data_IF_410621634017
#
_entry.id   IF_410621634017
#
_cell.length_a   1.000
_cell.length_b   1.000
_cell.length_c   1.000
_cell.angle_alpha   90.00
_cell.angle_beta   90.00
_cell.angle_gamma   90.00
#
_symmetry.space_group_name_H-M   'P 1'
#
loop_
_entity.id
_entity.type
_entity.pdbx_description
1 polymer ?
#
# COMPACT_ATOMS: atom_id res chain seq x y z
N UNK A 1 24.08 -18.76 -11.23
CA UNK A 1 23.38 -17.36 -10.74
C UNK A 1 22.48 -17.21 -9.45
N UNK A 2 21.52 -18.07 -9.26
CA UNK A 2 20.80 -18.45 -8.14
C UNK A 2 21.71 -17.71 -6.50
N UNK A 3 22.99 -17.98 -6.50
CA UNK A 3 23.63 -17.63 -5.37
C UNK A 3 24.06 -16.47 -5.06
N UNK A 4 24.18 -15.81 -6.39
CA UNK A 4 23.87 -14.25 -6.54
C UNK A 4 23.19 -13.17 -5.74
N UNK A 5 21.96 -13.69 -6.19
CA UNK A 5 20.65 -13.15 -5.40
C UNK A 5 20.52 -13.14 -3.80
N UNK A 6 20.94 -14.56 -3.27
CA UNK A 6 20.28 -14.79 -1.84
C UNK A 6 21.51 -14.29 -0.87
N UNK A 7 22.69 -13.97 -1.62
CA UNK A 7 24.08 -13.15 -1.34
C UNK A 7 23.26 -11.76 -1.06
N UNK A 8 23.27 -10.96 -2.30
CA UNK A 8 22.51 -9.59 -2.50
C UNK A 8 21.25 -9.50 -1.35
N UNK A 9 20.24 -10.61 -1.02
CA UNK A 9 19.47 -10.20 -0.37
C UNK A 9 19.66 -10.72 1.32
N UNK A 10 20.83 -11.28 1.55
CA UNK A 10 21.47 -11.57 3.12
C UNK A 10 22.44 -10.09 3.44
N UNK A 11 23.10 -9.60 2.54
CA UNK A 11 23.32 -8.08 3.03
C UNK A 11 22.35 -6.66 2.84
N UNK A 12 21.14 -6.86 1.78
CA UNK A 12 20.28 -6.10 2.28
C UNK A 12 19.56 -6.31 3.84
N UNK A 13 19.75 -7.52 3.83
CA UNK A 13 19.21 -7.77 5.51
C UNK A 13 19.68 -7.33 6.46
N UNK A 14 21.41 -7.26 6.22
CA UNK A 14 22.63 -7.55 7.15
C UNK A 14 22.06 -6.03 7.77
N UNK A 15 22.33 -4.78 6.58
CA UNK A 15 22.27 -3.30 6.34
C UNK A 15 20.84 -2.92 6.96
N UNK A 16 19.61 -3.45 6.67
CA UNK A 16 18.00 -2.96 7.32
C UNK A 16 18.96 -3.31 9.13
N UNK A 17 18.91 -4.69 9.56
CA UNK A 17 19.29 -4.97 10.89
C UNK A 17 20.15 -4.16 11.35
N UNK A 18 21.43 -3.16 10.72
CA UNK A 18 22.05 -2.46 11.38
C UNK A 18 21.44 -1.29 11.50
N UNK A 19 20.85 -0.77 10.46
CA UNK A 19 19.71 0.48 10.71
C UNK A 19 18.38 0.67 11.85
N UNK A 20 17.68 -0.56 12.17
CA UNK A 20 16.80 -0.55 13.13
C UNK A 20 17.68 -0.89 14.24
N UNK A 21 18.64 -1.61 14.50
CA UNK A 21 19.37 -1.55 15.71
C UNK A 21 19.93 -0.48 16.23
N UNK A 22 20.43 0.45 15.37
CA UNK A 22 20.83 1.95 15.78
C UNK A 22 19.45 2.96 15.71
N UNK A 23 18.61 2.81 15.72
CA UNK A 23 17.16 3.45 15.93
C UNK A 23 16.56 2.80 16.91
N UNK A 24 16.52 1.49 17.17
CA UNK A 24 15.99 1.19 18.69
C UNK A 24 17.00 1.53 19.71
N UNK A 25 18.73 1.84 19.55
CA UNK A 25 19.65 1.76 20.44
C UNK A 25 19.25 3.55 20.54
N UNK A 26 19.10 4.13 20.06
CA UNK A 26 18.76 5.91 20.15
C UNK A 26 17.32 5.98 20.78
N UNK A 27 16.50 5.03 20.62
CA UNK A 27 14.83 5.44 20.38
C UNK A 27 14.72 4.83 22.35
N UNK A 28 15.62 4.49 22.85
CA UNK A 28 15.36 4.59 24.91
C UNK A 28 14.90 5.83 25.69
N UNK A 29 14.77 6.86 24.88
CA UNK A 29 14.62 8.00 25.48
C UNK A 29 13.77 8.81 24.82
N UNK A 30 13.08 8.41 23.49
CA UNK A 30 12.61 9.14 22.88
C UNK A 30 10.63 8.87 22.92
N UNK A 31 9.95 9.72 23.46
CA UNK A 31 8.10 9.51 24.07
C UNK A 31 7.54 9.15 22.17
N UNK A 32 8.15 9.64 20.86
CA UNK A 32 7.55 9.08 20.01
C UNK A 32 7.83 7.66 19.48
N UNK A 33 7.30 6.49 20.15
CA UNK A 33 7.07 5.41 19.75
C UNK A 33 6.39 5.05 18.45
N UNK A 34 6.63 4.22 17.88
CA UNK A 34 6.21 3.68 16.54
C UNK A 34 4.97 3.29 16.54
N UNK A 35 3.67 3.22 18.04
CA UNK A 35 2.55 3.12 17.96
C UNK A 35 1.96 4.31 18.01
N UNK A 36 2.36 5.70 17.97
CA UNK A 36 2.19 6.79 17.99
C UNK A 36 1.97 7.20 16.35
N UNK A 37 2.43 6.85 15.50
CA UNK A 37 2.39 6.74 13.87
C UNK A 37 0.94 6.14 13.72
N UNK A 38 -0.13 5.48 13.85
CA UNK A 38 -1.09 4.95 13.78
C UNK A 38 -2.61 5.67 14.09
N UNK A 39 -2.16 7.21 14.62
CA UNK A 39 -3.22 7.67 15.55
C UNK A 39 -4.43 8.58 14.70
N UNK A 40 -3.96 9.02 13.54
CA UNK A 40 -4.50 10.35 12.84
C UNK A 40 -5.21 9.44 11.59
N UNK A 41 -6.35 8.92 11.82
CA UNK A 41 -6.82 8.44 10.62
C UNK A 41 -7.82 9.66 9.92
N UNK A 42 -7.84 9.81 8.75
CA UNK A 42 -8.30 11.13 7.85
C UNK A 42 -9.93 11.27 7.38
N UNK A 43 -10.07 8.78 7.24
CA UNK A 43 -11.31 8.67 7.34
C UNK A 43 -11.38 7.28 8.56
N UNK A 44 -12.09 7.85 9.88
CA UNK A 44 -11.87 7.04 10.90
C UNK A 44 -12.82 5.64 10.45
N UNK A 45 -12.33 4.73 9.79
CA UNK A 45 -12.62 3.19 9.90
C UNK A 45 -13.08 2.16 10.83
N UNK A 46 -14.33 2.13 11.53
CA UNK A 46 -14.90 1.20 12.33
C UNK A 46 -14.70 0.22 11.83
N UNK A 47 -13.89 -0.77 11.60
CA UNK A 47 -13.68 -2.17 11.22
C UNK A 47 -13.76 -2.80 12.37
N UNK A 48 -15.98 -4.09 12.31
CA UNK A 48 -15.84 -5.01 13.12
C UNK A 48 -15.54 -6.53 13.53
N UNK A 49 -15.12 -7.00 14.20
CA UNK A 49 -14.80 -8.58 14.59
C UNK A 49 -15.97 -9.31 13.79
N UNK A 50 -15.42 -10.45 12.57
CA UNK A 50 -16.39 -11.40 12.08
C UNK A 50 -16.36 -12.42 13.32
N UNK A 51 -17.02 -12.64 14.11
CA UNK A 51 -16.92 -13.50 14.86
C UNK A 51 -17.12 -15.35 14.49
N UNK A 52 -18.33 -15.53 13.12
CA UNK A 52 -18.62 -16.59 12.48
C UNK A 52 -17.73 -17.18 11.37
N UNK A 53 -16.07 -17.07 11.51
CA UNK A 53 -15.04 -17.07 10.75
C UNK A 53 -14.07 -17.38 11.51
N UNK A 54 -13.67 -18.50 11.81
CA UNK A 54 -12.35 -18.89 12.40
C UNK A 54 -10.97 -18.11 12.02
N UNK A 55 -10.12 -17.47 12.04
CA UNK A 55 -8.81 -16.93 12.02
C UNK A 55 -8.07 -18.50 11.41
N UNK A 56 -7.25 -18.50 10.35
CA UNK A 56 -6.06 -19.27 10.18
C UNK A 56 -4.77 -19.53 11.32
N UNK A 57 -5.14 -18.55 11.89
CA UNK A 57 -3.96 -18.33 12.73
C UNK A 57 -4.08 -18.13 14.10
N UNK A 58 -3.77 -17.63 15.45
CA UNK A 58 -4.51 -17.58 16.60
C UNK A 58 -4.16 -15.72 16.38
N UNK A 59 -3.10 -15.40 16.10
CA UNK A 59 -2.74 -13.92 15.81
C UNK A 59 -3.34 -12.97 15.25
N UNK A 60 -4.00 -13.85 14.45
CA UNK A 60 -5.30 -13.07 13.17
C UNK A 60 -6.42 -13.08 13.26
N UNK A 61 -7.19 -12.23 12.78
CA UNK A 61 -8.92 -12.32 13.22
C UNK A 61 -9.55 -11.89 11.96
N UNK A 62 -10.36 -12.29 11.45
CA UNK A 62 -11.76 -11.81 10.28
C UNK A 62 -12.05 -10.59 10.53
N UNK A 63 -12.29 -9.56 10.25
CA UNK A 63 -12.68 -8.09 10.34
C UNK A 63 -13.53 -7.63 9.10
N UNK A 64 -14.73 -7.00 9.66
CA UNK A 64 -15.62 -6.47 8.85
C UNK A 64 -15.13 -4.94 8.45
N UNK A 65 -14.45 -4.39 7.08
CA UNK A 65 -14.23 -3.34 6.58
C UNK A 65 -15.42 -2.64 6.09
N UNK A 66 -15.69 -1.44 6.64
CA UNK A 66 -17.18 -1.03 5.89
C UNK A 66 -16.79 -0.36 4.25
N UNK A 67 -17.87 -0.41 3.71
CA UNK A 67 -17.75 0.38 2.36
C UNK A 67 -19.23 0.77 2.52
N UNK A 68 -19.04 2.10 1.89
CA UNK A 68 -19.88 3.23 1.42
C UNK A 68 -21.25 2.39 0.58
N UNK A 69 -20.82 2.15 0.10
CA UNK A 69 -22.17 1.44 -1.25
C UNK A 69 -22.15 0.18 -1.51
N UNK A 70 -23.05 -0.57 -1.77
CA UNK A 70 -23.20 -2.28 -1.39
C UNK A 70 -21.69 -2.92 -2.40
N UNK A 71 -21.23 -4.23 -1.51
CA UNK A 71 -21.98 -5.09 -0.54
C UNK A 71 -21.74 -4.17 1.17
N UNK A 72 -21.33 -3.29 1.34
CA UNK A 72 -20.95 -2.63 2.52
C UNK A 72 -20.17 -2.87 3.33
N UNK A 73 -19.21 -3.97 3.19
CA UNK A 73 -17.92 -3.99 3.57
C UNK A 73 -17.07 -5.16 2.73
N UNK A 74 -15.90 -5.23 3.24
CA UNK A 74 -15.23 -6.41 2.54
C UNK A 74 -14.88 -6.96 4.11
N UNK A 75 -14.77 -8.40 3.34
CA UNK A 75 -13.72 -9.51 4.84
C UNK A 75 -12.77 -9.43 4.34
N UNK A 76 -11.76 -9.00 5.56
CA UNK A 76 -10.02 -8.90 5.71
C UNK A 76 -9.95 -9.48 7.02
N UNK A 77 -8.84 -10.40 6.50
CA UNK A 77 -8.22 -11.39 7.46
C UNK A 77 -7.00 -10.47 8.03
N UNK A 78 -7.24 -10.04 9.22
CA UNK A 78 -6.12 -9.20 9.17
C UNK A 78 -5.23 -9.60 10.87
N UNK A 79 -3.94 -8.78 10.68
CA UNK A 79 -3.58 -9.36 12.44
C UNK A 79 -4.18 -8.51 13.56
N UNK A 80 -4.61 -9.14 14.40
CA UNK A 80 -5.03 -8.33 15.70
C UNK A 80 -3.97 -7.42 16.02
N UNK A 81 -4.61 -6.50 16.16
CA UNK A 81 -3.76 -5.23 16.56
C UNK A 81 -3.53 -4.99 18.02
N UNK A 82 -3.37 -6.09 18.98
CA UNK A 82 -3.01 -5.93 20.33
C UNK A 82 -1.63 -7.05 20.15
N UNK A 83 -1.43 -7.85 19.21
CA UNK A 83 -0.24 -8.78 18.67
C UNK A 83 1.30 -7.87 18.80
N UNK A 84 1.81 -7.93 19.82
CA UNK A 84 3.42 -7.21 19.71
C UNK A 84 4.10 -8.45 18.38
N UNK A 85 4.72 -8.15 17.62
CA UNK A 85 5.69 -8.60 16.60
C UNK A 85 7.20 -8.78 17.50
N UNK A 86 7.36 -10.31 17.82
CA UNK A 86 8.42 -10.65 18.27
C UNK A 86 9.77 -10.72 17.81
N UNK A 87 10.43 -10.57 18.07
CA UNK A 87 12.26 -10.20 17.13
C UNK A 87 12.67 -11.89 16.45
N UNK A 88 11.73 -12.69 17.08
CA UNK A 88 11.95 -14.43 16.76
C UNK A 88 10.81 -14.28 15.06
N UNK A 89 10.03 -13.68 15.08
CA UNK A 89 9.08 -13.31 14.22
C UNK A 89 9.57 -12.76 13.24
N UNK A 90 10.08 -11.63 13.26
CA UNK A 90 10.89 -11.24 12.09
C UNK A 90 12.45 -11.10 11.73
N UNK A 91 12.69 -12.44 12.50
CA UNK A 91 13.96 -13.03 12.08
C UNK A 91 13.87 -14.40 11.19
N UNK A 92 12.60 -15.22 11.29
CA UNK A 92 12.24 -16.02 10.91
C UNK A 92 11.02 -16.48 10.11
N UNK A 93 10.05 -15.93 10.01
CA UNK A 93 9.36 -15.44 9.58
C UNK A 93 8.89 -14.50 7.98
N UNK A 94 10.11 -14.02 8.01
CA UNK A 94 10.43 -13.21 7.21
C UNK A 94 9.39 -11.40 7.12
N UNK A 95 8.50 -11.81 7.84
CA UNK A 95 7.76 -10.31 8.42
C UNK A 95 8.81 -9.51 8.67
N UNK A 96 8.89 -8.18 7.75
CA UNK A 96 10.09 -7.27 8.04
C UNK A 96 9.50 -5.99 8.99
N UNK A 97 10.18 -5.46 8.66
CA UNK A 97 9.57 -3.89 9.99
C UNK A 97 9.34 -3.01 8.67
N UNK A 98 8.54 -3.08 7.57
CA UNK A 98 8.60 -2.67 6.34
C UNK A 98 6.79 -2.10 6.70
N UNK A 99 6.69 -2.51 7.77
CA UNK A 99 5.30 -1.81 8.51
C UNK A 99 3.77 -2.60 7.33
N UNK A 100 4.45 -3.63 7.20
CA UNK A 100 3.06 -4.45 6.11
C UNK A 100 1.99 -4.82 7.02
N UNK A 101 2.22 -5.26 7.99
CA UNK A 101 1.30 -5.58 8.98
C UNK A 101 0.02 -5.02 9.51
N UNK A 102 -0.06 -3.98 9.24
CA UNK A 102 -1.13 -2.81 9.34
C UNK A 102 -1.78 -2.32 8.56
N UNK A 103 -2.90 -1.99 8.18
CA UNK A 103 -3.33 -1.00 7.56
C UNK A 103 -3.29 0.28 8.07
N UNK A 104 -2.77 0.92 6.89
CA UNK A 104 -1.94 2.34 7.28
C UNK A 104 -3.37 3.34 6.83
N UNK A 105 -3.23 4.68 7.66
CA UNK A 105 -3.86 5.74 7.30
C UNK A 105 -4.32 6.29 5.30
N UNK A 106 -3.22 5.69 4.97
CA UNK A 106 -3.20 6.39 3.18
C UNK A 106 -3.80 5.18 2.61
N UNK A 107 -3.71 4.20 2.98
CA UNK A 107 -4.35 2.99 2.23
C UNK A 107 -6.07 2.59 2.63
N UNK A 108 -6.35 3.06 3.69
CA UNK A 108 -7.60 3.50 3.71
C UNK A 108 -8.52 4.54 2.99
N UNK A 109 -7.17 5.71 2.80
CA UNK A 109 -8.21 7.01 1.99
C UNK A 109 -7.95 7.11 1.15
N UNK A 110 -6.86 6.25 0.12
CA UNK A 110 -6.37 5.93 -0.97
C UNK A 110 -7.52 5.31 -1.98
N UNK A 111 -7.94 4.46 -2.31
CA UNK A 111 -9.31 4.16 -2.59
C UNK A 111 -10.14 5.19 -2.87
N UNK A 112 -10.63 5.79 -1.84
CA UNK A 112 -11.89 6.92 -1.37
C UNK A 112 -11.44 8.15 -2.20
N UNK A 113 -10.33 8.39 -2.29
CA UNK A 113 -9.68 9.42 -3.28
C UNK A 113 -9.87 9.16 -4.87
N UNK A 114 -9.60 7.88 -4.98
CA UNK A 114 -9.61 7.26 -6.26
C UNK A 114 -10.40 7.13 -7.01
N UNK A 115 -12.07 6.97 -6.00
CA UNK A 115 -13.10 6.32 -6.76
C UNK A 115 -13.60 7.18 -7.71
N UNK A 116 -13.45 8.09 -7.81
CA UNK A 116 -14.09 9.17 -8.55
C UNK A 116 -12.85 9.35 -10.04
N UNK A 117 -12.25 8.88 -9.80
CA UNK A 117 -11.40 9.53 -10.91
C UNK A 117 -11.23 7.99 -11.77
N UNK A 118 -12.06 6.94 -11.79
CA UNK A 118 -12.54 5.96 -12.56
C UNK A 118 -13.92 6.16 -13.31
N UNK A 119 -14.15 6.68 -14.93
CA UNK A 119 -15.19 6.92 -15.23
C UNK A 119 -16.05 5.46 -15.43
N UNK A 120 -17.33 5.62 -15.65
CA UNK A 120 -17.75 4.49 -16.32
C UNK A 120 -17.91 4.09 -17.77
N UNK A 121 -17.27 5.26 -18.07
CA UNK A 121 -16.89 5.30 -19.78
C UNK A 121 -15.77 4.05 -20.30
N UNK A 122 -16.22 3.01 -20.94
CA UNK A 122 -15.23 2.22 -21.50
C UNK A 122 -13.86 2.80 -22.11
N UNK A 123 -13.30 2.03 -22.21
CA UNK A 123 -12.49 0.38 -22.19
C UNK A 123 -12.50 0.32 -20.26
N UNK A 124 -12.47 -0.80 -19.64
CA UNK A 124 -12.31 -0.69 -18.40
C UNK A 124 -11.00 -0.97 -18.21
N UNK A 125 -10.03 -0.61 -17.05
CA UNK A 125 -8.87 -0.40 -16.84
C UNK A 125 -8.39 -1.84 -16.04
N UNK A 126 -7.18 -1.91 -16.06
CA UNK A 126 -6.23 -2.80 -15.35
C UNK A 126 -6.23 -2.66 -13.97
N UNK A 127 -6.04 -1.96 -13.08
CA UNK A 127 -5.12 -1.91 -11.85
C UNK A 127 -4.03 -2.65 -10.93
N UNK A 128 -3.42 -2.16 -11.06
CA UNK A 128 -2.47 -2.85 -9.94
C UNK A 128 -1.99 -2.11 -8.62
N UNK A 129 -1.75 -2.46 -7.65
CA UNK A 129 -1.61 -1.96 -6.09
C UNK A 129 0.06 -2.93 -5.78
N UNK A 130 0.93 -2.17 -5.87
CA UNK A 130 2.52 -1.99 -5.35
C UNK A 130 2.02 -1.82 -3.93
N UNK A 131 3.02 -3.19 -3.34
CA UNK A 131 3.19 -2.89 -1.28
C UNK A 131 2.11 -2.50 -0.59
N UNK A 132 1.03 -3.73 -1.39
CA UNK A 132 -0.42 -3.86 -0.53
C UNK A 132 -0.61 -3.93 1.30
N UNK A 133 0.43 -4.81 1.25
CA UNK A 133 0.61 -5.29 2.64
C UNK A 133 -0.24 -6.38 2.74
N UNK A 134 -0.80 -6.59 4.06
CA UNK A 134 -1.30 -8.06 4.35
C UNK A 134 -2.66 -7.88 4.15
N UNK A 135 -2.93 -6.60 4.19
CA UNK A 135 -4.71 -6.52 4.13
C UNK A 135 -5.16 -6.37 2.43
N UNK A 136 -4.64 -5.39 1.89
CA UNK A 136 -4.55 -4.90 -0.08
C UNK A 136 -5.96 -3.98 -0.23
N UNK A 137 -6.21 -3.45 1.16
CA UNK A 137 -7.76 -2.30 1.21
C UNK A 137 -8.14 -1.60 0.01
N UNK A 138 -6.73 -1.15 -0.40
CA UNK A 138 -7.24 0.40 -1.59
C UNK A 138 -7.30 -0.71 -2.74
N UNK A 139 -6.82 -1.40 -3.15
CA UNK A 139 -6.90 -2.58 -4.56
C UNK A 139 -8.78 -3.43 -4.63
N UNK A 140 -8.84 -3.69 -3.20
CA UNK A 140 -9.96 -4.71 -3.22
C UNK A 140 -11.30 -3.75 -2.70
N UNK A 141 -10.70 -2.50 -1.98
CA UNK A 141 -12.67 -1.52 -2.13
C UNK A 141 -12.65 -0.92 -3.57
N UNK A 142 -11.36 -0.75 -3.99
CA UNK A 142 -11.51 -0.57 -5.94
C UNK A 142 -12.23 -1.55 -6.49
N UNK A 143 -11.70 -2.55 -6.24
CA UNK A 143 -12.37 -3.88 -7.17
C UNK A 143 -14.02 -4.05 -6.81
N UNK A 144 -14.44 -4.11 -5.33
CA UNK A 144 -15.55 -3.93 -4.52
C UNK A 144 -16.69 -2.65 -5.00
N UNK A 145 -16.08 -1.30 -5.11
CA UNK A 145 -17.02 -0.17 -5.05
C UNK A 145 -16.89 -0.16 -6.75
N UNK A 146 -16.36 -0.03 -7.47
CA UNK A 146 -16.33 0.02 -8.99
C UNK A 146 -17.16 -1.00 -9.94
N UNK A 147 -17.78 -0.68 -10.57
CA UNK A 147 -18.12 -1.61 -11.91
C UNK A 147 -17.48 -2.01 -12.86
N UNK A 148 -17.55 -3.14 -13.31
CA UNK A 148 -16.47 -3.73 -14.19
C UNK A 148 -16.40 -3.22 -15.58
N UNK A 149 -17.65 -2.28 -15.33
CA UNK A 149 -17.34 -1.36 -17.00
C UNK A 149 -16.08 -0.15 -16.48
N UNK A 150 -15.79 -0.05 -15.39
CA UNK A 150 -14.82 0.93 -14.70
C UNK A 150 -13.41 0.10 -14.73
N UNK A 151 -13.35 -0.96 -14.38
CA UNK A 151 -12.41 -1.67 -13.98
C UNK A 151 -12.60 -3.17 -14.44
N UNK A 152 -11.27 -3.86 -14.80
CA UNK A 152 -11.52 -4.98 -15.36
C UNK A 152 -10.88 -5.70 -14.26
N UNK A 153 -9.63 -5.51 -14.15
CA UNK A 153 -8.86 -6.42 -13.55
C UNK A 153 -8.45 -5.43 -12.38
N UNK A 154 -8.02 -6.35 -11.15
CA UNK A 154 -7.06 -5.68 -9.96
C UNK A 154 -6.00 -6.65 -9.54
N UNK A 155 -5.00 -6.06 -9.49
CA UNK A 155 -3.95 -7.15 -9.45
C UNK A 155 -3.55 -6.38 -7.90
N UNK A 156 -3.56 -6.72 -6.75
CA UNK A 156 -3.03 -6.59 -5.23
C UNK A 156 -1.66 -7.40 -5.29
N UNK A 157 -0.28 -6.78 -4.54
CA UNK A 157 0.68 -7.31 -4.88
C UNK A 157 1.71 -6.71 -3.55
N UNK A 158 2.36 -7.61 -3.14
CA UNK A 158 3.31 -7.43 -2.43
C UNK A 158 4.81 -8.26 -2.50
N UNK A 159 5.74 -7.64 -1.78
CA UNK A 159 7.28 -8.01 -1.99
C UNK A 159 7.47 -9.14 -0.74
N UNK A 160 6.88 -9.35 0.16
CA UNK A 160 6.68 -10.35 1.20
C UNK A 160 5.28 -11.54 0.61
N UNK A 161 6.24 -12.93 0.80
CA UNK A 161 5.40 -14.17 0.30
C UNK A 161 4.29 -14.14 1.53
N UNK A 162 4.58 -14.01 3.10
CA UNK A 162 3.73 -13.94 3.64
C UNK A 162 2.47 -13.29 3.68
N UNK A 163 3.05 -11.95 2.91
CA UNK A 163 1.90 -11.07 2.74
C UNK A 163 0.65 -11.45 1.53
N UNK A 164 1.13 -12.06 0.73
CA UNK A 164 0.63 -12.05 -0.70
C UNK A 164 -0.34 -13.53 0.05
N UNK A 165 0.13 -14.70 1.01
CA UNK A 165 -0.33 -15.67 1.24
C UNK A 165 -1.61 -15.20 1.84
N UNK A 166 -2.06 -13.79 2.85
CA UNK A 166 -3.07 -13.15 3.71
C UNK A 166 -3.97 -12.69 2.26
N UNK A 167 -3.33 -11.94 1.79
CA UNK A 167 -3.98 -11.19 0.09
C UNK A 167 -4.49 -12.32 -0.33
N UNK A 168 -4.21 -13.96 -0.63
CA UNK A 168 -4.67 -14.57 -1.65
C UNK A 168 -5.95 -14.95 -0.70
N UNK A 169 -6.17 -15.35 0.85
CA UNK A 169 -7.20 -15.55 1.74
C UNK A 169 -8.49 -14.11 1.46
N UNK A 170 -7.72 -12.85 1.29
CA UNK A 170 -8.44 -11.13 1.65
C UNK A 170 -9.51 -11.78 0.07
N UNK A 171 -9.13 -11.90 -0.96
CA UNK A 171 -9.24 -11.95 -2.01
C UNK A 171 -10.33 -13.38 -2.80
N UNK A 172 -9.84 -14.23 -2.17
CA UNK A 172 -11.12 -15.59 -1.92
C UNK A 172 -12.05 -15.40 -1.39
N UNK A 173 -11.81 -15.04 -0.12
CA UNK A 173 -13.25 -14.73 0.41
C UNK A 173 -14.14 -13.84 0.45
N UNK A 174 -13.47 -12.63 -0.51
CA UNK A 174 -14.78 -11.79 -0.99
C UNK A 174 -15.04 -12.07 -2.15
N UNK A 175 -14.22 -12.92 -3.09
CA UNK A 175 -14.82 -13.58 -3.94
C UNK A 175 -16.10 -14.86 -3.56
N UNK A 176 -16.01 -15.33 -2.52
CA UNK A 176 -16.56 -16.71 -2.12
C UNK A 176 -18.20 -15.70 -1.93
N UNK A 177 -17.75 -14.46 -1.31
CA UNK A 177 -18.97 -13.62 -0.80
C UNK A 177 -19.65 -12.99 -1.50
N UNK A 178 -19.43 -12.89 -2.93
CA UNK A 178 -20.22 -12.06 -4.49
C UNK A 178 -19.65 -10.48 -3.67
N UNK A 179 -18.39 -10.14 -3.11
CA UNK A 179 -18.57 -9.18 -3.50
C UNK A 179 -17.51 -7.93 -4.30
N UNK A 180 -17.11 -8.65 -4.72
CA UNK A 180 -15.86 -7.88 -5.75
C UNK A 180 -16.65 -7.48 -7.20
N UNK A 181 -16.92 -6.68 -8.06
CA UNK A 181 -17.44 -6.70 -9.33
C UNK A 181 -16.62 -6.43 -10.37
N UNK A 182 -15.49 -6.18 -10.15
CA UNK A 182 -14.27 -6.54 -11.13
C UNK A 182 -14.31 -7.71 -11.96
N UNK A 183 -14.10 -8.22 -12.92
CA UNK A 183 -14.26 -9.39 -13.86
C UNK A 183 -13.19 -10.64 -13.24
N UNK A 184 -11.89 -9.80 -12.25
CA UNK A 184 -10.61 -10.72 -11.44
C UNK A 184 -10.27 -9.73 -10.75
N UNK A 185 -9.80 -10.65 -9.62
CA UNK A 185 -8.92 -9.73 -8.55
C UNK A 185 -8.40 -11.04 -8.28
N UNK A 186 -6.60 -10.70 -8.05
CA UNK A 186 -5.59 -11.68 -7.74
C UNK A 186 -4.42 -11.22 -6.89
N UNK A 187 -4.17 -12.05 -6.41
CA UNK A 187 -3.20 -11.19 -4.88
C UNK A 187 -1.55 -12.60 -5.68
N UNK A 188 -0.78 -11.38 -5.69
CA UNK A 188 0.45 -11.82 -6.61
C UNK A 188 1.79 -11.27 -5.63
N UNK A 189 2.76 -12.10 -5.69
CA UNK A 189 4.29 -11.60 -5.37
C UNK A 189 5.07 -10.78 -6.15
N UNK A 190 5.49 -9.56 -6.22
CA UNK A 190 6.09 -9.01 -6.95
C UNK A 190 7.13 -8.06 -5.98
N UNK A 191 7.96 -8.26 -6.44
CA UNK A 191 9.34 -7.63 -5.27
C UNK A 191 9.76 -6.50 -6.26
N UNK A 192 9.65 -5.00 -5.46
CA UNK A 192 10.57 -4.07 -6.54
C UNK A 192 12.07 -4.36 -7.05
N UNK A 193 11.95 -4.46 -7.91
CA UNK A 193 12.94 -4.93 -8.95
C UNK A 193 13.79 -4.01 -10.21
N UNK A 194 15.06 -4.00 -10.60
CA UNK A 194 15.85 -3.39 -11.37
C UNK A 194 16.14 -3.93 -12.25
N UNK A 195 16.09 -5.45 -11.91
CA UNK A 195 15.80 -6.82 -13.22
C UNK A 195 14.68 -6.33 -13.87
N UNK A 196 14.32 -6.94 -15.63
CA UNK A 196 13.41 -7.21 -15.74
C UNK A 196 12.41 -8.02 -15.22
N UNK A 197 10.90 -7.78 -15.21
CA UNK A 197 10.21 -8.26 -14.37
C UNK A 197 9.89 -9.21 -14.83
N UNK A 198 8.99 -10.36 -14.89
CA UNK A 198 8.63 -11.78 -15.02
C UNK A 198 7.21 -10.90 -15.27
N UNK A 199 6.67 -9.81 -15.41
CA UNK A 199 5.17 -9.49 -15.35
C UNK A 199 4.54 -9.36 -16.99
N UNK A 200 3.44 -9.72 -16.49
CA UNK A 200 2.63 -10.18 -17.33
C UNK A 200 2.50 -9.46 -18.80
N UNK A 201 1.99 -10.11 -19.80
CA UNK A 201 2.40 -9.38 -21.38
C UNK A 201 1.53 -8.32 -21.22
N UNK A 202 0.95 -7.90 -20.58
CA UNK A 202 -0.19 -6.81 -20.92
C UNK A 202 0.32 -5.77 -19.47
N UNK A 203 0.41 -4.33 -20.06
CA UNK A 203 0.64 -3.30 -18.64
C UNK A 203 -0.41 -2.67 -17.88
N UNK A 204 -0.50 -2.15 -16.67
CA UNK A 204 -1.71 -1.79 -16.15
C UNK A 204 -2.12 -0.32 -16.57
N UNK A 205 -3.39 0.08 -16.92
CA UNK A 205 -3.34 1.37 -16.80
C UNK A 205 -3.57 2.38 -15.88
N UNK A 206 -3.48 1.82 -14.31
CA UNK A 206 -3.33 2.25 -13.02
C UNK A 206 -2.93 2.18 -12.36
N UNK A 207 -1.40 2.23 -12.04
CA UNK A 207 -0.70 1.98 -10.72
C UNK A 207 -1.01 2.46 -9.42
N UNK A 208 -1.36 2.25 -8.28
CA UNK A 208 -1.74 2.65 -6.64
C UNK A 208 -0.60 2.11 -6.12
N UNK A 209 -0.35 2.92 -5.16
CA UNK A 209 0.38 2.44 -3.73
C UNK A 209 0.23 3.56 -2.83
N UNK A 210 0.10 3.57 -1.41
CA UNK A 210 -0.16 3.88 -0.37
C UNK A 210 1.10 3.72 0.57
N UNK A 211 1.65 4.50 1.15
CA UNK A 211 2.77 4.66 1.91
C UNK A 211 4.33 3.65 2.12
N UNK A 212 4.50 3.55 0.76
CA UNK A 212 5.27 2.87 -0.27
C UNK A 212 7.13 3.63 0.11
N UNK A 213 7.18 4.62 0.26
CA UNK A 213 8.26 5.44 0.31
C UNK A 213 8.78 5.80 1.53
N UNK A 214 8.65 5.04 2.60
CA UNK A 214 9.42 4.97 4.00
C UNK A 214 10.96 4.73 3.56
N UNK A 215 11.32 3.64 3.00
CA UNK A 215 12.26 2.73 2.81
C UNK A 215 13.55 3.65 1.48
N UNK A 216 14.12 4.54 1.38
CA UNK A 216 14.42 4.94 0.55
C UNK A 216 15.53 3.72 -0.58
N UNK A 217 16.29 3.40 0.00
CA UNK A 217 17.04 2.12 -0.47
C UNK A 217 16.59 1.58 -1.70
N UNK A 218 14.75 1.38 -1.71
CA UNK A 218 13.87 0.98 -2.49
C UNK A 218 13.42 1.90 -3.55
N UNK A 219 13.57 3.11 -3.69
CA UNK A 219 13.17 3.87 -4.34
C UNK A 219 13.73 3.59 -5.55
N UNK A 220 14.62 3.70 -6.51
CA UNK A 220 15.09 3.28 -7.70
C UNK A 220 14.80 1.85 -8.11
N UNK A 221 14.68 1.16 -7.04
CA UNK A 221 13.88 -0.36 -8.03
C UNK A 221 12.62 -0.11 -7.74
N UNK A 222 11.52 0.71 -6.96
CA UNK A 222 10.02 1.20 -7.24
C UNK A 222 10.02 1.91 -8.42
N UNK A 223 10.95 2.91 -8.85
CA UNK A 223 10.86 3.46 -9.64
C UNK A 223 11.04 2.98 -11.06
N UNK A 224 11.88 1.94 -11.16
CA UNK A 224 11.89 0.87 -12.13
C UNK A 224 10.74 -0.09 -12.64
N UNK A 225 10.63 -0.60 -11.54
CA UNK A 225 9.35 -1.42 -11.26
C UNK A 225 8.21 -0.62 -11.78
N UNK A 226 7.50 0.68 -11.43
CA UNK A 226 6.37 1.53 -11.87
C UNK A 226 6.64 1.70 -13.75
N UNK A 227 7.67 1.57 -14.07
CA UNK A 227 8.39 1.68 -15.56
C UNK A 227 8.11 0.82 -16.21
N UNK A 228 7.96 -0.34 -15.61
CA UNK A 228 8.05 -1.46 -16.24
C UNK A 228 6.30 -2.14 -16.10
N UNK A 229 5.53 -1.88 -15.22
CA UNK A 229 4.48 -2.37 -14.71
C UNK A 229 3.36 -1.06 -15.45
N UNK A 230 3.48 -0.24 -15.70
CA UNK A 230 2.56 1.10 -16.02
C UNK A 230 2.62 0.77 -17.98
N UNK A 231 1.74 1.19 -18.00
CA UNK A 231 0.63 1.03 -19.64
C UNK A 231 2.03 2.10 -20.35
N UNK A 232 2.29 2.15 -21.60
CA UNK A 232 3.54 3.32 -21.72
C UNK A 232 2.19 4.03 -22.46
N UNK A 233 2.45 5.38 -21.93
CA UNK A 233 2.04 6.87 -22.67
C UNK A 233 0.64 6.94 -22.10
N UNK A 234 0.18 6.04 -21.78
CA UNK A 234 -1.93 6.34 -21.17
C UNK A 234 -2.32 6.34 -19.82
N UNK A 235 -0.63 5.09 -18.93
CA UNK A 235 -0.98 4.53 -17.98
C UNK A 235 -0.62 5.93 -16.60
N UNK A 236 -1.55 5.59 -15.64
CA UNK A 236 -1.26 7.05 -14.61
C UNK A 236 -0.75 5.79 -13.34
N UNK A 237 -0.20 6.64 -12.59
CA UNK A 237 0.40 6.24 -10.89
C UNK A 237 -0.38 6.71 -10.38
N UNK A 238 -1.07 6.39 -9.29
CA UNK A 238 -1.33 7.38 -8.15
C UNK A 238 -0.37 6.98 -6.51
N UNK A 239 0.01 7.74 -6.03
CA UNK A 239 1.25 7.00 -4.60
C UNK A 239 0.31 8.66 -4.29
N UNK A 240 -0.25 7.69 -2.37
CA UNK A 240 -0.86 8.64 -0.86
C UNK A 240 0.43 7.85 -0.18
N UNK A 241 1.04 9.29 0.22
CA UNK A 241 1.51 9.29 1.45
C UNK A 241 2.17 10.53 2.17
N UNK A 242 2.67 10.51 3.42
CA UNK A 242 3.15 11.55 4.12
C UNK A 242 5.15 11.90 3.60
N UNK A 243 5.16 13.13 3.56
CA UNK A 243 6.49 13.50 3.51
C UNK A 243 7.56 12.42 4.18
N UNK A 244 7.66 12.19 5.29
CA UNK A 244 8.05 11.16 5.96
C UNK A 244 9.84 11.57 6.19
N UNK A 245 9.99 13.24 6.67
CA UNK A 245 11.50 13.59 6.68
C UNK A 245 12.38 13.73 5.45
N UNK A 246 11.44 14.28 4.36
CA UNK A 246 12.02 14.18 2.73
C UNK A 246 12.24 12.99 2.25
N UNK A 247 11.63 11.51 2.23
CA UNK A 247 11.50 10.73 1.48
C UNK A 247 10.27 10.69 0.70
N UNK A 248 9.72 11.53 0.31
CA UNK A 248 8.88 11.70 -0.77
C UNK A 248 9.62 12.49 -1.68
N UNK A 249 10.06 13.86 -1.16
CA UNK A 249 10.71 14.43 -2.25
C UNK A 249 11.93 13.96 -2.61
N UNK A 250 12.98 13.01 -2.07
CA UNK A 250 13.91 12.57 -3.18
C UNK A 250 13.06 11.13 -3.84
N UNK A 251 12.12 10.95 -3.40
CA UNK A 251 11.79 9.76 -4.83
C UNK A 251 10.99 10.28 -5.75
N UNK A 252 10.80 11.97 -5.44
CA UNK A 252 9.91 12.50 -6.71
C UNK A 252 10.87 13.18 -7.56
N UNK A 253 12.13 13.19 -6.90
CA UNK A 253 13.53 13.96 -7.75
C UNK A 253 13.96 12.46 -8.94
N UNK A 254 13.74 11.48 -8.20
CA UNK A 254 14.36 10.34 -9.18
C UNK A 254 13.19 9.59 -10.01
N UNK A 255 11.55 10.15 -9.60
CA UNK A 255 11.22 9.86 -10.62
C UNK A 255 10.57 10.64 -11.67
N UNK A 256 10.97 12.30 -11.48
CA UNK A 256 11.01 13.09 -12.77
C UNK A 256 11.78 12.51 -13.64
N UNK A 257 12.97 12.11 -13.79
CA UNK A 257 13.60 11.54 -14.53
C UNK A 257 13.15 10.26 -15.88
N UNK A 258 11.83 10.11 -15.44
CA UNK A 258 10.77 9.04 -16.36
C UNK A 258 10.16 9.45 -15.98
N UNK A 259 8.85 10.49 -15.66
CA UNK A 259 7.32 10.97 -15.43
C UNK A 259 7.82 12.13 -15.46
N UNK A 260 6.32 12.67 -15.51
CA UNK A 260 6.01 14.23 -15.59
C UNK A 260 5.18 13.92 -14.00
N UNK A 261 5.69 14.61 -13.02
CA UNK A 261 4.93 14.62 -11.63
C UNK A 261 4.26 15.40 -11.11
N UNK A 262 3.26 15.08 -10.68
CA UNK A 262 2.14 16.27 -9.86
C UNK A 262 2.26 15.27 -8.33
N UNK A 263 2.88 16.66 -7.31
CA UNK A 263 2.63 16.36 -6.19
C UNK A 263 1.37 17.48 -5.51
N UNK A 264 0.19 17.17 -4.76
CA UNK A 264 -0.78 17.69 -4.36
C UNK A 264 -1.18 17.15 -2.85
N UNK A 265 -1.19 18.51 -2.61
CA UNK A 265 -1.34 18.65 -1.22
C UNK A 265 -2.17 19.11 -0.89
N UNK A 266 -3.23 19.11 -1.40
CA UNK A 266 -4.76 19.78 -1.22
C UNK A 266 -6.03 19.30 -2.34
N UNK A 267 -5.52 17.71 -2.49
CA UNK A 267 -5.72 16.84 -3.11
C UNK A 267 -7.62 16.57 -3.00
N UNK A 268 -8.30 16.53 -1.72
CA UNK A 268 -9.55 16.11 -1.14
C UNK A 268 -9.81 17.69 0.03
N UNK A 269 -10.93 18.56 0.20
CA UNK A 269 -11.26 19.00 0.83
C UNK A 269 -11.51 18.63 1.99
N UNK A 270 -12.00 17.36 2.23
CA UNK A 270 -12.21 16.50 3.47
C UNK A 270 -10.86 16.21 4.43
N UNK A 271 -9.90 15.70 3.71
CA UNK A 271 -8.81 15.43 4.09
C UNK A 271 -7.81 16.94 4.25
N UNK A 272 -8.27 17.89 4.11
CA UNK A 272 -7.55 19.17 4.34
C UNK A 272 -8.33 20.17 5.62
N UNK A 273 -10.15 19.60 5.55
CA UNK A 273 -10.29 19.97 6.79
C UNK A 273 -9.97 19.30 7.86
N UNK A 274 -9.99 17.82 7.69
CA UNK A 274 -9.14 17.11 9.05
C UNK A 274 -7.77 17.61 9.36
N UNK A 275 -7.02 17.48 8.77
CA UNK A 275 -5.61 17.81 8.47
C UNK A 275 -5.92 19.31 9.74
N UNK A 276 -6.15 20.29 9.21
CA UNK A 276 -6.59 21.54 9.84
C UNK A 276 -7.11 21.13 11.35
N UNK A 277 -7.87 20.31 11.31
CA UNK A 277 -8.65 20.01 12.93
C UNK A 277 -7.36 19.45 13.46
N UNK A 278 -6.35 18.24 13.35
CA UNK A 278 -5.01 17.84 13.81
C UNK A 278 -4.20 18.88 14.32
N UNK A 279 -3.86 19.66 13.27
CA UNK A 279 -2.61 20.71 13.68
C UNK A 279 -3.26 21.33 15.56
N UNK A 280 -3.92 21.20 15.92
CA UNK A 280 -4.72 21.34 17.20
C UNK A 280 -4.00 20.24 18.10
N UNK A 281 -3.71 19.01 17.81
CA UNK A 281 -3.19 17.92 18.48
C UNK A 281 -1.56 17.99 18.39
N UNK A 282 -1.19 18.49 19.74
CA UNK A 282 0.32 18.34 19.83
C UNK A 282 1.44 17.30 19.56
N UNK A 283 0.48 15.73 19.35
CA UNK A 283 1.23 14.50 18.68
C UNK A 283 0.65 14.63 17.08
N UNK A 284 0.18 15.54 16.25
CA UNK A 284 0.19 15.22 15.12
C UNK A 284 1.66 16.17 14.39
N UNK A 285 2.24 15.40 13.52
CA UNK A 285 3.61 16.10 13.12
C UNK A 285 3.29 16.01 12.12
N UNK A 286 2.81 17.43 11.14
CA UNK A 286 2.30 17.09 9.26
C UNK A 286 3.01 16.31 8.49
N UNK A 287 4.57 16.37 8.58
CA UNK A 287 5.44 15.85 7.96
C UNK A 287 5.26 13.72 8.26
N UNK A 288 5.02 13.82 9.02
CA UNK A 288 4.79 11.80 8.86
C UNK A 288 3.20 11.79 9.10
N UNK A 289 2.40 12.67 8.89
CA UNK A 289 0.90 11.96 9.06
C UNK A 289 0.11 13.29 8.30
N UNK A 290 0.77 13.69 7.25
CA UNK A 290 -0.27 14.81 6.50
C UNK A 290 -0.47 13.87 5.37
N UNK A 291 -1.37 13.03 4.49
CA UNK A 291 -1.64 12.40 3.20
C UNK A 291 -0.60 13.56 2.23
N UNK A 292 0.01 13.40 1.18
CA UNK A 292 -0.01 13.96 -0.22
C UNK A 292 -0.30 12.89 -1.21
N UNK A 293 -0.95 13.44 -2.04
CA UNK A 293 -0.95 12.56 -3.41
C UNK A 293 -0.41 12.82 -4.41
N UNK A 294 0.46 12.23 -4.70
CA UNK A 294 1.34 12.09 -5.58
C UNK A 294 0.74 11.81 -7.39
N UNK A 295 0.75 11.76 -8.23
CA UNK A 295 0.51 11.84 -9.36
C UNK A 295 2.05 11.46 -10.61
N UNK A 296 1.78 10.23 -11.13
CA UNK A 296 2.84 10.15 -12.29
C UNK A 296 1.82 10.08 -13.53
N UNK A 297 2.62 10.43 -14.56
CA UNK A 297 2.25 10.36 -16.05
C UNK A 297 3.39 10.08 -16.93
N UNK A 298 3.27 9.59 -17.91
CA UNK A 298 4.42 9.30 -19.10
C UNK A 298 4.86 11.05 -19.18
N UNK A 299 5.52 11.26 -19.94
CA UNK A 299 6.09 12.78 -20.65
C UNK A 299 5.34 12.31 -21.65
N UNK A 300 5.02 13.76 -22.23
CA UNK A 300 4.48 13.92 -23.61
C UNK A 300 5.11 13.76 -24.65
N UNK A 301 5.14 12.98 -25.65
CA UNK A 301 5.94 13.20 -26.63
C UNK A 301 6.34 14.38 -27.52
N UNK A 302 7.40 15.00 -27.72
CA UNK A 302 8.26 15.82 -28.01
C UNK A 302 7.92 16.00 -29.56
#
# INVERSE_FOLDING_TARGET
MADNTVRQAKTRWARLRSAIRKHVENSTTDPHSPSAMSMFSFYPVASTLLSDRPPFHRDYEWRRYPLPRPPHHLSLHARKEQCTISVHELAVQSVDNTGNIRTWPCEDLLWRVLIDKFPDTAPPRRVLELGAGMCGVAGLALACQLPATSISHVVVTDGNASCVENLRLNVEANIAQGHLRAHSVTAELLAWSRAMLPVAADPFDVVIASDCLFFESFHVDLVHTLCQVTRPRTGVIYLLQPSRGGSLERFVALAQEHFTVVVDIDFDAAVMAQHAHFLHDPQYIPSLHQPILVTLTWPSPL
#
